data_IF_428012820719
#
_entry.id   IF_428012820719
#
_cell.length_a   1.000
_cell.length_b   1.000
_cell.length_c   1.000
_cell.angle_alpha   90.00
_cell.angle_beta   90.00
_cell.angle_gamma   90.00
#
_symmetry.space_group_name_H-M   'P 1'
#
loop_
_entity.id
_entity.type
_entity.pdbx_description
1 polymer ?
#
# COMPACT_ATOMS: atom_id res chain seq x y z
N UNK A 1 25.38 8.96 -4.49
CA UNK A 1 25.24 8.43 -5.79
C UNK A 1 23.36 8.37 -6.22
N UNK A 2 22.76 8.95 -7.09
CA UNK A 2 21.17 8.93 -7.33
C UNK A 2 20.59 7.25 -7.74
N UNK A 3 21.40 6.81 -8.57
CA UNK A 3 21.19 5.44 -8.73
C UNK A 3 21.91 4.67 -8.34
N UNK A 4 21.67 3.14 -8.44
CA UNK A 4 22.07 2.37 -7.96
C UNK A 4 23.57 2.02 -8.43
N UNK A 5 24.35 1.34 -7.62
CA UNK A 5 25.97 1.01 -8.38
C UNK A 5 25.93 -0.41 -8.04
N UNK A 6 27.11 -1.03 -8.44
CA UNK A 6 27.45 -2.40 -8.38
C UNK A 6 26.75 -3.13 -7.19
N UNK A 7 27.30 -2.42 -5.81
CA UNK A 7 27.62 -2.56 -4.22
C UNK A 7 26.75 -2.15 -3.74
N UNK A 8 25.67 -0.85 -4.05
CA UNK A 8 24.94 -0.09 -3.13
C UNK A 8 24.05 0.11 -4.00
N UNK A 9 22.56 0.25 -3.38
CA UNK A 9 21.36 0.50 -3.51
C UNK A 9 21.77 2.42 -3.31
N UNK A 10 20.77 3.31 -4.29
CA UNK A 10 21.16 4.13 -4.81
C UNK A 10 20.57 5.21 -3.91
N UNK A 11 20.79 6.25 -3.60
CA UNK A 11 19.19 7.72 -2.79
C UNK A 11 18.10 7.03 -3.45
N UNK A 12 17.61 7.38 -4.71
CA UNK A 12 16.42 6.90 -5.10
C UNK A 12 15.55 5.94 -4.62
N UNK A 13 16.37 4.52 -4.49
CA UNK A 13 16.31 3.55 -4.69
C UNK A 13 15.43 2.63 -2.59
N UNK A 14 16.42 4.26 -1.95
CA UNK A 14 16.16 3.90 -0.58
C UNK A 14 15.35 5.02 -0.34
N UNK A 15 14.75 6.16 -0.60
CA UNK A 15 14.24 6.83 -0.26
C UNK A 15 12.84 6.69 -0.79
N UNK A 16 12.53 5.76 -1.84
CA UNK A 16 11.63 5.12 -2.09
C UNK A 16 11.24 3.93 -1.30
N UNK A 17 11.76 3.10 -1.22
CA UNK A 17 11.68 1.76 0.45
C UNK A 17 11.36 2.77 1.49
N UNK A 18 12.17 3.19 2.26
CA UNK A 18 11.87 3.86 3.35
C UNK A 18 10.62 5.07 3.28
N UNK A 19 10.51 5.99 2.52
CA UNK A 19 9.27 6.61 2.36
C UNK A 19 8.07 5.73 2.31
N UNK A 20 7.78 4.43 1.85
CA UNK A 20 6.94 3.68 1.42
C UNK A 20 6.71 2.57 2.88
N UNK A 21 7.74 2.30 3.79
CA UNK A 21 7.48 1.69 4.99
C UNK A 21 7.38 3.03 5.89
N UNK A 22 7.49 4.13 6.11
CA UNK A 22 6.62 5.51 6.62
C UNK A 22 5.08 5.52 6.60
N UNK A 23 4.89 5.56 5.20
CA UNK A 23 3.74 5.74 4.86
C UNK A 23 2.56 4.33 4.86
N UNK A 24 3.48 2.69 5.27
CA UNK A 24 2.90 2.16 5.96
C UNK A 24 2.33 1.89 7.27
N UNK A 25 3.47 2.36 7.79
CA UNK A 25 3.61 2.38 9.35
C UNK A 25 2.43 3.41 9.56
N UNK A 26 2.13 4.64 8.92
CA UNK A 26 1.25 6.05 9.43
C UNK A 26 -0.29 5.45 8.87
N UNK A 27 -0.56 4.19 8.02
CA UNK A 27 -1.81 3.68 7.78
C UNK A 27 -1.99 2.74 9.06
N UNK A 28 -1.45 2.11 9.68
CA UNK A 28 -1.22 1.23 10.55
C UNK A 28 -1.61 1.68 11.85
N UNK A 29 -0.79 3.02 12.07
CA UNK A 29 -1.24 3.35 13.00
C UNK A 29 -2.66 4.54 12.99
N UNK A 30 -2.63 4.97 11.86
CA UNK A 30 -4.12 5.47 11.71
C UNK A 30 -5.14 4.67 12.19
N UNK A 31 -5.28 3.34 11.78
CA UNK A 31 -6.12 2.51 12.03
C UNK A 31 -5.75 2.26 13.43
N UNK A 32 -4.95 1.57 14.39
CA UNK A 32 -4.97 1.56 15.58
C UNK A 32 -5.75 2.71 16.23
N UNK A 33 -5.32 4.07 15.98
CA UNK A 33 -5.79 5.00 16.43
C UNK A 33 -6.94 5.23 16.65
N UNK A 34 -7.52 5.07 15.34
CA UNK A 34 -9.24 5.31 15.37
C UNK A 34 -10.11 4.87 16.63
N UNK A 35 -9.52 3.51 17.03
CA UNK A 35 -10.71 2.72 18.10
C UNK A 35 -10.48 3.38 19.47
N UNK A 36 -9.20 4.72 19.34
CA UNK A 36 -9.70 5.32 20.78
C UNK A 36 -10.49 6.34 20.47
N UNK A 37 -11.28 6.15 19.71
CA UNK A 37 -12.23 7.35 19.36
C UNK A 37 -13.43 7.22 19.36
N UNK A 38 -14.44 7.60 19.54
CA UNK A 38 -16.13 6.91 20.24
C UNK A 38 -16.30 7.05 18.38
N UNK A 39 -17.22 6.08 18.29
CA UNK A 39 -17.92 6.00 16.86
C UNK A 39 -19.31 6.83 16.11
N UNK A 40 -18.24 7.74 15.13
CA UNK A 40 -19.29 8.78 14.40
C UNK A 40 -18.26 10.11 15.50
N UNK A 41 -17.30 9.97 16.06
CA UNK A 41 -16.90 11.24 16.24
C UNK A 41 -16.01 11.87 14.98
N UNK A 42 -15.65 13.01 14.73
CA UNK A 42 -14.48 13.73 13.65
C UNK A 42 -13.61 12.97 13.35
N UNK A 43 -12.76 13.01 14.68
CA UNK A 43 -11.13 12.18 14.80
C UNK A 43 -11.38 10.77 14.67
N UNK A 44 -12.04 10.14 14.50
CA UNK A 44 -12.09 8.69 14.05
C UNK A 44 -12.46 9.05 12.46
N UNK A 45 -13.07 9.82 11.95
CA UNK A 45 -13.29 10.01 10.52
C UNK A 45 -12.18 10.51 9.77
N UNK A 46 -11.48 11.28 10.48
CA UNK A 46 -10.20 11.76 10.06
C UNK A 46 -8.95 11.18 9.51
N UNK A 47 -8.90 10.31 10.62
CA UNK A 47 -7.77 9.01 11.04
C UNK A 47 -8.48 8.03 9.90
N UNK A 48 -9.94 7.76 9.84
CA UNK A 48 -9.91 7.04 8.63
C UNK A 48 -9.23 7.21 7.22
N UNK A 49 -9.74 8.60 7.22
CA UNK A 49 -9.48 9.09 5.45
C UNK A 49 -8.16 9.20 5.71
N UNK A 50 -7.63 9.73 6.90
CA UNK A 50 -5.99 9.69 6.49
C UNK A 50 -5.46 7.98 6.29
N UNK A 51 -5.93 6.96 6.76
CA UNK A 51 -5.53 5.50 5.96
C UNK A 51 -5.87 5.63 4.87
N UNK A 52 -6.91 6.02 4.51
CA UNK A 52 -7.72 5.87 3.29
C UNK A 52 -6.65 6.48 1.84
N UNK A 53 -6.85 7.83 2.62
CA UNK A 53 -5.66 8.30 1.35
C UNK A 53 -4.14 8.19 1.37
N UNK A 54 -3.63 7.24 2.61
CA UNK A 54 -2.62 6.47 2.30
C UNK A 54 -2.14 5.41 1.63
N UNK A 55 -3.37 4.98 1.62
CA UNK A 55 -3.26 3.54 1.06
C UNK A 55 -3.17 3.64 -0.31
N UNK A 56 -3.93 5.14 -1.19
CA UNK A 56 -4.24 5.07 -2.14
C UNK A 56 -2.86 5.46 -2.54
N UNK A 57 -1.82 6.74 -2.04
CA UNK A 57 -0.83 7.27 -2.31
C UNK A 57 0.30 6.03 -2.27
N UNK A 58 0.42 5.13 -1.15
CA UNK A 58 0.98 3.86 -1.59
C UNK A 58 0.84 2.60 -2.68
N UNK A 59 -0.38 2.48 -3.63
CA UNK A 59 -1.03 1.93 -4.74
C UNK A 59 -0.16 3.05 -5.55
N UNK A 60 -0.32 4.06 -5.72
CA UNK A 60 0.69 4.87 -6.28
C UNK A 60 2.29 4.35 -6.59
N UNK A 61 2.45 4.70 -5.52
CA UNK A 61 4.23 4.58 -5.33
C UNK A 61 4.82 3.31 -5.80
N UNK A 62 4.15 2.21 -5.21
CA UNK A 62 3.94 1.08 -5.41
C UNK A 62 4.46 0.97 -7.00
N UNK A 63 4.07 1.35 -8.16
CA UNK A 63 4.07 1.14 -9.57
C UNK A 63 5.32 2.11 -10.03
N UNK A 64 5.93 2.82 -9.24
CA UNK A 64 7.17 3.93 -9.31
C UNK A 64 8.50 3.11 -8.98
N UNK A 65 8.12 2.45 -7.66
CA UNK A 65 9.05 1.21 -7.23
C UNK A 65 9.21 -0.35 -8.32
N UNK A 66 8.28 -0.35 -8.72
CA UNK A 66 8.34 -1.73 -9.49
C UNK A 66 9.50 -1.11 -10.63
N UNK A 67 8.75 -0.26 -11.43
CA UNK A 67 9.31 0.72 -12.67
C UNK A 67 11.09 0.87 -12.09
N UNK A 68 11.20 1.45 -10.78
CA UNK A 68 12.97 1.84 -10.85
C UNK A 68 13.33 0.38 -10.79
N UNK A 69 12.76 -0.45 -10.10
CA UNK A 69 13.60 -1.61 -9.71
C UNK A 69 14.07 -2.64 -10.93
N UNK A 70 13.29 -2.44 -12.07
CA UNK A 70 13.47 -3.02 -13.37
C UNK A 70 14.15 -2.29 -13.75
N UNK A 71 14.20 -0.63 -13.87
CA UNK A 71 15.21 0.22 -14.61
C UNK A 71 17.09 0.20 -14.14
N UNK A 72 17.06 -0.38 -12.50
CA UNK A 72 18.19 -0.23 -12.35
C UNK A 72 18.78 -1.65 -11.75
N UNK A 73 20.32 -1.89 -11.68
CA UNK A 73 21.10 -2.63 -11.61
C UNK A 73 20.50 -3.31 -9.97
N UNK A 74 20.56 -4.05 -9.93
CA UNK A 74 20.31 -4.66 -8.50
C UNK A 74 21.49 -5.97 -8.21
N UNK A 75 22.11 -4.80 -6.96
CA UNK A 75 23.51 -4.88 -6.62
C UNK A 75 23.72 -6.66 -6.02
N UNK A 76 24.20 -7.92 -6.57
CA UNK A 76 24.45 -9.12 -5.99
C UNK A 76 24.86 -8.90 -4.75
N UNK A 77 24.33 -10.24 -4.30
CA UNK A 77 24.69 -10.51 -2.77
C UNK A 77 25.79 -11.07 -2.79
N UNK A 78 26.51 -11.21 -1.87
CA UNK A 78 27.97 -11.54 -1.76
C UNK A 78 28.29 -12.06 -0.10
N UNK A 79 28.95 -12.80 0.30
CA UNK A 79 28.65 -14.82 -0.32
C UNK A 79 27.11 -15.14 -0.94
N UNK A 80 26.95 -15.68 -1.46
CA UNK A 80 26.10 -16.51 -2.22
C UNK A 80 24.63 -16.89 -1.28
N UNK A 81 23.85 -16.77 -0.86
CA UNK A 81 23.07 -17.24 0.19
C UNK A 81 22.70 -18.39 -0.07
N UNK A 82 22.09 -19.37 0.68
CA UNK A 82 21.51 -20.79 0.66
C UNK A 82 20.30 -20.92 -0.82
N UNK A 83 20.26 -21.45 -1.38
CA UNK A 83 18.80 -21.40 -2.28
C UNK A 83 17.35 -21.04 -1.67
N UNK A 84 17.30 -21.70 -0.35
CA UNK A 84 15.95 -21.59 0.77
C UNK A 84 15.74 -20.04 0.92
N UNK A 85 16.67 -19.29 1.38
CA UNK A 85 16.94 -18.08 1.57
C UNK A 85 16.79 -17.12 0.38
N UNK A 86 16.85 -17.10 -0.81
CA UNK A 86 16.81 -16.32 -1.69
C UNK A 86 15.13 -16.84 -2.23
N UNK A 87 14.56 -18.01 -2.37
CA UNK A 87 13.31 -18.57 -2.31
C UNK A 87 12.24 -17.75 -1.49
N UNK A 88 12.90 -17.84 -0.14
CA UNK A 88 12.10 -17.31 0.80
C UNK A 88 11.93 -15.31 0.69
N UNK A 89 13.39 -15.31 0.04
CA UNK A 89 13.05 -13.75 0.50
C UNK A 89 12.58 -13.35 -1.13
N UNK A 90 12.19 -13.96 -1.97
CA UNK A 90 11.56 -13.75 -2.96
C UNK A 90 9.74 -13.78 -2.90
N UNK A 91 9.77 -14.71 -2.04
CA UNK A 91 7.84 -15.26 -1.86
C UNK A 91 7.60 -14.03 -0.64
N UNK A 92 8.75 -13.63 0.21
CA UNK A 92 8.14 -12.60 1.04
C UNK A 92 8.29 -11.25 0.37
N UNK A 93 8.73 -10.70 -0.71
CA UNK A 93 8.07 -9.97 -1.48
C UNK A 93 7.43 -9.65 -2.30
N UNK A 94 7.60 -11.16 -3.19
CA UNK A 94 6.08 -11.38 -3.87
C UNK A 94 4.51 -10.91 -2.74
N UNK A 95 4.95 -11.62 -1.37
CA UNK A 95 3.40 -11.46 -1.07
C UNK A 95 3.06 -9.52 -0.05
N UNK A 96 4.50 -8.81 -0.05
CA UNK A 96 4.48 -7.43 0.19
C UNK A 96 3.63 -6.57 -0.97
N UNK A 97 4.44 -7.14 -1.72
CA UNK A 97 3.72 -6.29 -3.26
C UNK A 97 2.50 -7.13 -3.93
N UNK A 98 2.15 -7.81 -3.54
CA UNK A 98 0.56 -8.30 -3.41
C UNK A 98 -0.48 -7.67 -2.67
N UNK A 99 -0.19 -7.40 -1.15
CA UNK A 99 -0.99 -6.52 -0.35
C UNK A 99 -0.70 -5.51 -0.53
N UNK A 100 0.56 -4.96 -0.85
CA UNK A 100 0.02 -3.24 -1.43
C UNK A 100 -0.28 -3.04 -2.46
N UNK A 101 -0.47 -3.60 -2.83
CA UNK A 101 -1.60 -3.38 -4.30
C UNK A 101 -3.40 -3.91 -4.16
N UNK A 102 -3.47 -4.94 -3.78
CA UNK A 102 -4.99 -5.67 -3.60
C UNK A 102 -5.46 -5.09 -2.42
N UNK A 103 -4.72 -4.78 -1.34
CA UNK A 103 -5.55 -4.01 0.15
C UNK A 103 -6.18 -3.06 -0.75
N UNK A 104 -5.22 -1.80 -0.43
CA UNK A 104 -5.90 -0.40 -1.38
C UNK A 104 -7.07 -0.36 -2.20
N UNK A 105 -6.91 -1.44 -3.56
CA UNK A 105 -7.60 -1.63 -4.26
C UNK A 105 -8.83 -2.15 -3.71
N UNK A 106 -9.34 -3.17 -2.76
CA UNK A 106 -10.03 -3.38 -1.96
C UNK A 106 -11.26 -2.54 -1.38
N UNK A 107 -10.14 -1.78 -0.52
CA UNK A 107 -10.78 -0.22 -0.37
C UNK A 107 -11.17 0.33 -0.86
N UNK A 108 -10.69 0.53 -1.96
CA UNK A 108 -11.71 1.39 -3.23
C UNK A 108 -12.87 0.43 -3.55
N UNK A 109 -12.72 -0.24 -3.98
CA UNK A 109 -14.18 -1.06 -4.42
C UNK A 109 -14.99 -1.51 -3.21
N UNK A 110 -14.50 -1.21 -2.15
CA UNK A 110 -15.47 -1.38 -1.03
C UNK A 110 -16.32 0.30 -0.80
N UNK A 111 -15.64 0.95 -1.06
CA UNK A 111 -16.26 2.18 -1.08
C UNK A 111 -17.30 2.66 -2.07
N UNK A 112 -16.50 2.43 -2.91
CA UNK A 112 -17.32 2.89 -4.71
C UNK A 112 -18.42 1.88 -4.74
N UNK A 113 -18.57 0.39 -4.22
CA UNK A 113 -19.84 -0.19 -4.12
C UNK A 113 -20.36 -0.21 -3.09
N UNK A 114 -20.45 0.66 -2.25
CA UNK A 114 -20.96 1.41 -0.79
C UNK A 114 -21.59 3.02 -1.38
N UNK A 115 -21.49 3.59 -2.39
CA UNK A 115 -22.06 4.15 -2.86
C UNK A 115 -21.50 5.59 -2.49
N UNK A 116 -20.19 5.61 -2.19
CA UNK A 116 -19.51 6.32 -1.68
C UNK A 116 -18.22 7.07 -3.18
N UNK A 117 -18.33 8.52 -3.31
CA UNK A 117 -17.63 9.11 -3.82
C UNK A 117 -15.92 8.84 -3.48
N UNK A 118 -15.45 8.06 -4.04
CA UNK A 118 -13.63 8.19 -3.65
C UNK A 118 -12.92 9.45 -4.24
N UNK A 119 -12.04 9.77 -3.32
CA UNK A 119 -11.34 11.28 -4.02
C UNK A 119 -10.33 11.02 -3.23
N UNK A 120 -8.97 11.52 -4.09
CA UNK A 120 -7.49 11.68 -3.82
C UNK A 120 -7.28 12.89 -3.29
N UNK A 121 -7.19 13.32 -2.33
CA UNK A 121 -6.45 14.96 -2.36
C UNK A 121 -7.79 15.69 -3.24
N UNK A 122 -8.95 15.52 -3.44
CA UNK A 122 -9.92 16.37 -3.83
C UNK A 122 -10.02 15.73 -5.09
N UNK A 123 -9.27 14.92 -6.08
CA UNK A 123 -9.30 14.38 -7.24
C UNK A 123 -10.13 12.81 -7.04
N UNK A 124 -11.25 13.24 -8.09
CA UNK A 124 -12.05 11.98 -7.78
C UNK A 124 -11.09 10.91 -8.73
N UNK A 125 -11.28 10.10 -7.88
CA UNK A 125 -10.64 8.72 -8.63
C UNK A 125 -11.65 7.94 -9.77
N UNK A 126 -11.37 7.13 -10.55
CA UNK A 126 -11.83 6.73 -12.01
C UNK A 126 -13.12 5.38 -11.00
N UNK A 127 -14.29 5.17 -11.77
CA UNK A 127 -14.82 4.14 -11.02
C UNK A 127 -14.67 2.47 -11.28
N UNK A 128 -13.89 2.22 -10.73
CA UNK A 128 -13.76 0.84 -11.20
C UNK A 128 -15.34 -0.37 -10.89
N UNK A 129 -15.74 -0.37 -10.10
CA UNK A 129 -17.38 -1.05 -9.76
C UNK A 129 -18.34 -0.29 -9.89
N UNK A 130 -19.61 -0.36 -10.38
CA UNK A 130 -21.11 -0.01 -10.14
C UNK A 130 -21.14 -0.04 -8.46
N UNK A 131 -22.18 0.57 -8.40
CA UNK A 131 -22.90 0.48 -7.08
C UNK A 131 -23.67 -1.23 -6.97
N UNK A 132 -22.67 -1.70 -5.51
CA UNK A 132 -23.70 -2.75 -5.89
C UNK A 132 -23.46 -3.02 -3.77
N UNK A 133 -24.65 -3.09 -3.01
CA UNK A 133 -24.35 -2.94 -1.64
C UNK A 133 -24.59 -4.07 -0.47
N UNK A 134 -24.58 -5.62 -1.72
CA UNK A 134 -24.32 -6.86 -1.03
C UNK A 134 -22.82 -6.99 -1.64
N UNK A 135 -22.68 -6.75 -2.40
CA UNK A 135 -21.13 -7.18 -2.90
C UNK A 135 -20.49 -6.06 -1.82
N UNK A 136 -20.50 -4.42 -1.44
CA UNK A 136 -19.30 -3.81 -0.55
C UNK A 136 -19.91 -4.81 0.72
N UNK A 137 -20.54 -5.29 1.43
CA UNK A 137 -21.08 -6.01 2.61
C UNK A 137 -20.28 -6.95 2.71
N UNK A 138 -20.10 -7.87 1.96
CA UNK A 138 -19.69 -9.08 1.84
C UNK A 138 -18.20 -9.24 2.12
N UNK A 139 -17.39 -8.05 1.06
CA UNK A 139 -15.94 -7.45 1.36
C UNK A 139 -15.86 -6.66 2.91
N UNK A 140 -16.82 -6.27 3.33
CA UNK A 140 -16.49 -5.00 5.31
C UNK A 140 -16.43 -6.56 5.82
N UNK A 141 -17.29 -7.76 5.26
CA UNK A 141 -17.25 -9.18 6.46
C UNK A 141 -15.82 -9.51 6.64
N UNK A 142 -15.38 -9.78 5.12
CA UNK A 142 -14.10 -10.77 5.14
C UNK A 142 -12.73 -9.66 5.63
N UNK A 143 -13.06 -8.25 4.98
CA UNK A 143 -12.06 -7.52 5.82
C UNK A 143 -12.27 -6.99 7.44
N UNK A 144 -13.27 -7.58 8.00
CA UNK A 144 -13.20 -7.00 9.58
C UNK A 144 -13.68 -8.66 10.35
N UNK A 145 -13.03 -9.49 10.30
CA UNK A 145 -13.51 -10.64 11.10
C UNK A 145 -13.57 -10.68 12.92
#
# INVERSE_FOLDING_TARGET
MLRNTVTHYGTIARLLHWGMAGLIILSIVAVELHEFFPKGSDPRAALMSVHFQVGVVVLLLIWVRIIAIFSDKVPPITPTPPLWQHIAAKLMHLALYLTMIALPILGIVMQQAGDKTVALLGVQLPVLVGVDKDFSKALREVANP
#
